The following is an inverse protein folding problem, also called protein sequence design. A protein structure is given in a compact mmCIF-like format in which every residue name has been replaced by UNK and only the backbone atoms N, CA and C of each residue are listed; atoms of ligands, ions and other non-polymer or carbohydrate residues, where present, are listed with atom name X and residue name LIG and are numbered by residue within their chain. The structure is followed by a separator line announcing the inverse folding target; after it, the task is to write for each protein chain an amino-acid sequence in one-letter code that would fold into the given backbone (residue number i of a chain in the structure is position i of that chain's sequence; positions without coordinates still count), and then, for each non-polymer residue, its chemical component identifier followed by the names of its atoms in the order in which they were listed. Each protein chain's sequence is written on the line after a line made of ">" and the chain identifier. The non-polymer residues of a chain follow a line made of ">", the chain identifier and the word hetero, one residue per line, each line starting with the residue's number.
data_IF_548541177240
#
_entry.id   IF_548541177240
#
_cell.length_a   1.000
_cell.length_b   1.000
_cell.length_c   1.000
_cell.angle_alpha   90.00
_cell.angle_beta   90.00
_cell.angle_gamma   90.00
#
_symmetry.space_group_name_H-M   'P 1'
#
loop_
_entity.id
_entity.type
_entity.pdbx_description
1 polymer ?
#
# COMPACT_ATOMS: atom_id res chain seq x y z
N UNK A 1 -15.63 7.14 26.77
CA UNK A 1 -14.70 7.48 25.43
C UNK A 1 -15.14 6.36 24.64
N UNK A 2 -16.28 6.53 24.27
CA UNK A 2 -17.05 5.86 23.30
C UNK A 2 -16.02 5.15 22.18
N UNK A 3 -15.49 3.85 22.20
CA UNK A 3 -14.72 3.84 20.65
C UNK A 3 -15.84 2.73 20.06
N UNK A 4 -16.11 4.05 19.23
CA UNK A 4 -16.98 3.55 18.29
C UNK A 4 -16.35 1.82 17.48
N UNK A 5 -17.37 1.37 17.63
CA UNK A 5 -16.66 0.14 16.60
C UNK A 5 -16.50 0.01 15.05
N UNK A 6 -15.76 0.06 14.42
CA UNK A 6 -15.19 -0.08 13.36
C UNK A 6 -16.47 -0.38 12.60
N UNK A 7 -17.42 0.58 11.40
CA UNK A 7 -18.05 0.31 10.53
C UNK A 7 -17.91 0.10 9.27
N UNK A 8 -17.92 -0.53 8.10
CA UNK A 8 -17.70 -0.53 6.88
C UNK A 8 -18.65 0.27 6.35
N UNK A 9 -18.14 1.92 5.66
CA UNK A 9 -18.38 1.95 5.23
C UNK A 9 -18.82 1.81 3.31
N UNK A 10 -20.07 0.90 3.21
CA UNK A 10 -20.68 0.03 1.86
C UNK A 10 -20.89 1.51 1.19
N UNK A 11 -21.24 2.47 1.66
CA UNK A 11 -21.68 3.32 0.40
C UNK A 11 -20.33 4.78 -0.08
N UNK A 12 -18.96 5.08 0.53
CA UNK A 12 -18.15 5.27 0.40
C UNK A 12 -17.47 4.22 -0.99
N UNK A 13 -16.72 2.90 -0.48
CA UNK A 13 -16.87 2.05 -1.12
C UNK A 13 -17.34 1.54 -2.77
N UNK A 14 -19.03 2.06 -2.77
CA UNK A 14 -19.71 1.56 -3.60
C UNK A 14 -19.53 3.00 -4.59
N UNK A 15 -19.66 3.84 -4.03
CA UNK A 15 -19.35 5.44 -5.15
C UNK A 15 -18.23 5.43 -5.55
N UNK A 16 -16.87 5.03 -4.46
CA UNK A 16 -15.62 4.82 -5.44
C UNK A 16 -15.41 3.80 -5.91
N UNK A 17 -15.70 2.54 -6.08
CA UNK A 17 -16.01 1.49 -7.00
C UNK A 17 -16.72 1.53 -8.51
N UNK A 18 -17.60 2.88 -8.39
CA UNK A 18 -18.07 3.32 -9.08
C UNK A 18 -17.64 5.01 -10.02
N UNK A 19 -16.54 5.14 -9.88
CA UNK A 19 -15.94 6.27 -10.69
C UNK A 19 -15.57 5.46 -11.82
N UNK A 20 -15.76 6.11 -12.93
CA UNK A 20 -15.61 6.38 -14.24
C UNK A 20 -14.07 5.91 -14.63
N UNK A 21 -13.37 6.71 -13.74
CA UNK A 21 -11.73 6.21 -13.77
C UNK A 21 -11.40 4.75 -13.55
N UNK A 22 -12.41 4.23 -12.47
CA UNK A 22 -11.92 2.99 -12.25
C UNK A 22 -13.01 2.02 -13.49
N UNK A 23 -13.84 2.47 -14.26
CA UNK A 23 -14.39 1.64 -15.44
C UNK A 23 -13.37 0.70 -16.00
N UNK A 24 -12.72 1.01 -16.99
CA UNK A 24 -11.87 -0.31 -16.85
C UNK A 24 -11.69 -1.34 -16.41
N UNK A 25 -10.95 -1.41 -14.82
CA UNK A 25 -10.46 -2.50 -13.97
C UNK A 25 -11.93 -2.91 -13.76
N UNK A 26 -13.26 -2.56 -13.42
CA UNK A 26 -14.60 -2.54 -12.84
C UNK A 26 -14.69 -3.79 -13.83
N UNK A 27 -14.67 -3.13 -14.99
CA UNK A 27 -15.76 -3.89 -16.47
C UNK A 27 -15.08 -5.49 -16.60
N UNK A 28 -13.89 -5.29 -16.28
CA UNK A 28 -12.40 -6.33 -16.41
C UNK A 28 -13.20 -7.34 -14.82
N UNK A 29 -13.38 -7.06 -14.10
CA UNK A 29 -13.93 -7.76 -12.98
C UNK A 29 -15.16 -8.27 -13.38
N UNK A 30 -16.13 -7.48 -13.72
CA UNK A 30 -17.77 -8.02 -13.64
C UNK A 30 -17.61 -8.78 -14.93
N UNK A 31 -16.62 -8.83 -15.72
CA UNK A 31 -16.86 -9.80 -17.09
C UNK A 31 -15.94 -11.12 -16.54
N UNK A 32 -14.69 -10.80 -15.57
CA UNK A 32 -14.17 -12.15 -15.34
C UNK A 32 -14.98 -13.08 -14.45
N UNK A 33 -15.34 -12.48 -13.42
CA UNK A 33 -16.09 -13.21 -12.26
C UNK A 33 -17.53 -12.74 -12.00
N UNK A 34 -18.26 -13.79 -12.27
CA UNK A 34 -19.48 -14.23 -12.34
C UNK A 34 -20.13 -15.19 -11.36
N UNK A 35 -21.19 -15.40 -10.96
CA UNK A 35 -22.16 -15.89 -9.37
C UNK A 35 -20.98 -16.41 -8.51
N UNK A 36 -20.85 -18.05 -8.39
CA UNK A 36 -20.11 -17.72 -6.75
C UNK A 36 -18.48 -17.60 -6.70
N UNK A 37 -17.76 -17.25 -7.55
CA UNK A 37 -16.74 -16.99 -7.89
C UNK A 37 -16.62 -15.36 -7.29
N UNK A 38 -17.92 -15.08 -8.01
CA UNK A 38 -17.15 -13.14 -7.72
C UNK A 38 -17.56 -13.28 -6.00
N UNK A 39 -19.00 -14.20 -5.56
CA UNK A 39 -19.30 -14.05 -4.28
C UNK A 39 -17.94 -14.23 -3.33
N UNK A 40 -17.45 -14.92 -3.73
CA UNK A 40 -16.29 -15.91 -2.79
C UNK A 40 -15.37 -14.53 -2.95
N UNK A 41 -14.61 -13.70 -3.86
CA UNK A 41 -13.91 -12.99 -3.72
C UNK A 41 -14.50 -11.84 -3.25
N UNK A 42 -15.84 -11.42 -2.90
CA UNK A 42 -16.27 -10.36 -2.34
C UNK A 42 -16.36 -10.83 -0.28
N UNK A 43 -16.69 -11.76 -0.12
CA UNK A 43 -16.37 -12.47 0.96
C UNK A 43 -15.02 -12.15 1.37
N UNK A 44 -14.14 -12.66 0.74
CA UNK A 44 -12.67 -12.39 1.49
C UNK A 44 -12.40 -11.23 1.09
N UNK A 45 -12.81 -10.17 0.48
CA UNK A 45 -12.76 -8.27 0.81
C UNK A 45 -13.37 -7.83 1.70
N UNK A 46 -14.50 -7.71 2.61
CA UNK A 46 -14.99 -7.76 3.62
C UNK A 46 -14.88 -8.39 4.74
N UNK A 47 -14.21 -9.82 4.83
CA UNK A 47 -13.39 -10.31 6.13
C UNK A 47 -12.48 -9.56 6.30
N UNK A 48 -11.46 -9.50 4.64
CA UNK A 48 -10.37 -8.47 5.42
C UNK A 48 -10.65 -7.36 5.33
N UNK A 49 -11.86 -5.91 5.31
CA UNK A 49 -11.68 -5.07 5.67
C UNK A 49 -11.70 -4.89 7.23
N UNK A 50 -12.61 -5.91 7.94
CA UNK A 50 -13.19 -6.31 9.20
C UNK A 50 -11.78 -6.46 9.84
N UNK A 51 -11.12 -7.09 9.62
CA UNK A 51 -9.64 -7.88 9.82
C UNK A 51 -8.90 -6.64 10.21
N UNK A 52 -8.72 -5.71 9.24
CA UNK A 52 -7.91 -4.14 9.37
C UNK A 52 -8.51 -3.16 9.87
N UNK A 53 -9.46 -3.07 10.42
CA UNK A 53 -10.48 -2.44 10.72
C UNK A 53 -10.46 -1.20 9.97
N UNK A 54 -9.96 -1.25 8.24
CA UNK A 54 -10.20 0.30 7.49
C UNK A 54 -10.78 -0.04 6.70
N UNK A 55 -11.05 0.85 5.77
CA UNK A 55 -12.32 0.89 4.55
C UNK A 55 -10.89 0.96 3.49
N UNK A 56 -10.45 0.29 2.77
CA UNK A 56 -9.74 0.21 1.97
C UNK A 56 -10.73 0.06 0.53
N UNK A 57 -10.12 0.49 -0.58
CA UNK A 57 -10.59 0.24 -2.25
C UNK A 57 -10.63 -1.12 -2.56
N UNK A 58 -12.11 -1.25 -3.24
CA UNK A 58 -11.94 -3.24 -3.20
C UNK A 58 -11.17 -3.32 -4.42
N UNK A 59 -10.78 -2.35 -5.60
CA UNK A 59 -9.54 -2.21 -6.52
C UNK A 59 -8.51 -2.52 -6.09
N UNK A 60 -7.72 -1.60 -5.48
CA UNK A 60 -7.16 -1.75 -5.03
C UNK A 60 -6.87 -3.32 -4.24
N UNK A 61 -7.46 -3.68 -3.17
CA UNK A 61 -7.37 -5.15 -2.19
C UNK A 61 -7.56 -6.28 -3.70
N UNK A 62 -8.32 -5.96 -4.62
CA UNK A 62 -8.41 -7.04 -5.80
C UNK A 62 -6.95 -7.01 -6.75
N UNK A 63 -6.20 -6.40 -7.19
CA UNK A 63 -5.28 -5.90 -7.14
C UNK A 63 -3.90 -6.76 -6.78
N UNK A 64 -3.91 -6.46 -5.43
CA UNK A 64 -3.46 -7.26 -4.58
C UNK A 64 -3.37 -8.82 -4.46
N UNK A 65 -4.74 -9.20 -4.43
CA UNK A 65 -5.12 -10.52 -4.30
C UNK A 65 -4.42 -11.00 -6.02
N UNK A 66 -4.71 -10.55 -6.91
CA UNK A 66 -4.32 -11.11 -8.69
C UNK A 66 -2.83 -11.14 -7.92
N UNK A 67 -1.88 -10.42 -7.56
CA UNK A 67 -0.38 -10.80 -7.13
C UNK A 67 -0.67 -12.11 -6.81
N UNK A 68 -1.06 -12.41 -5.16
CA UNK A 68 -1.25 -13.25 -4.61
C UNK A 68 -1.63 -14.36 -5.15
N UNK A 69 -2.98 -14.62 -5.64
CA UNK A 69 -3.13 -15.64 -6.67
C UNK A 69 -2.41 -15.94 -8.07
N UNK A 70 -1.70 -15.13 -8.13
CA UNK A 70 -0.85 -15.15 -9.85
C UNK A 70 -2.02 -15.34 -10.65
N UNK A 71 -2.57 -14.50 -11.16
CA UNK A 71 -3.93 -14.25 -11.79
C UNK A 71 -3.62 -12.88 -12.97
N UNK A 72 -3.80 -13.35 -14.13
CA UNK A 72 -3.36 -12.58 -14.80
C UNK A 72 -4.28 -11.43 -15.16
N UNK A 73 -4.19 -10.34 -14.93
CA UNK A 73 -4.81 -8.84 -14.62
C UNK A 73 -4.15 -8.11 -15.29
N UNK A 74 -4.90 -7.45 -16.34
CA UNK A 74 -4.38 -6.41 -17.60
C UNK A 74 -3.56 -5.13 -16.83
N UNK A 75 -4.15 -4.80 -16.00
CA UNK A 75 -4.40 -3.35 -14.80
C UNK A 75 -3.22 -3.84 -13.98
N UNK A 76 -2.51 -4.55 -14.08
CA UNK A 76 -1.18 -4.74 -13.57
C UNK A 76 -0.24 -3.42 -13.76
N UNK A 77 -0.69 -2.39 -13.10
CA UNK A 77 0.63 -1.11 -13.61
C UNK A 77 1.63 -2.05 -12.12
N UNK A 78 3.02 -2.09 -13.32
CA UNK A 78 3.86 -2.13 -11.84
C UNK A 78 3.75 -0.93 -11.39
N UNK A 79 2.84 -0.78 -9.81
CA UNK A 79 3.75 0.37 -9.03
C UNK A 79 4.92 1.28 -9.06
N UNK A 80 5.93 0.83 -9.52
CA UNK A 80 6.81 1.10 -10.29
C UNK A 80 7.18 1.82 -11.73
N UNK A 81 6.02 1.48 -12.39
CA UNK A 81 6.47 1.84 -13.60
C UNK A 81 6.44 3.62 -14.39
N UNK A 82 4.50 3.97 -13.70
CA UNK A 82 4.46 5.03 -14.28
C UNK A 82 4.40 6.27 -12.93
N UNK A 83 4.51 5.84 -11.89
CA UNK A 83 4.28 6.82 -10.80
C UNK A 83 5.74 7.12 -10.04
N UNK A 84 6.28 6.61 -10.45
CA UNK A 84 7.66 7.22 -9.56
C UNK A 84 8.09 8.38 -10.27
N UNK A 85 7.15 9.12 -8.95
CA UNK A 85 7.67 10.00 -8.45
C UNK A 85 9.42 10.12 -7.87
N UNK A 86 10.39 10.45 -8.37
CA UNK A 86 11.73 10.04 -8.38
C UNK A 86 11.96 9.31 -6.97
N UNK A 87 11.44 7.82 -7.31
CA UNK A 87 11.86 6.91 -6.28
C UNK A 87 13.73 7.23 -6.05
N UNK A 88 14.25 7.23 -5.06
CA UNK A 88 15.43 8.01 -5.02
C UNK A 88 16.58 6.54 -5.24
N UNK A 89 16.68 6.18 -7.10
CA UNK A 89 17.02 4.40 -6.72
C UNK A 89 18.24 4.79 -6.60
N UNK A 90 19.19 5.55 -5.69
CA UNK A 90 20.58 5.89 -5.54
C UNK A 90 20.26 6.29 -4.16
N UNK A 91 20.56 5.22 -2.94
CA UNK A 91 20.89 5.43 -1.89
C UNK A 91 22.00 5.75 -1.28
N UNK A 92 22.07 6.75 -0.52
CA UNK A 92 23.52 6.95 0.25
C UNK A 92 23.60 6.34 2.05
N UNK A 93 23.66 4.93 2.45
CA UNK A 93 23.97 4.76 3.29
C UNK A 93 25.01 5.52 4.45
N UNK A 94 24.46 5.59 5.86
CA UNK A 94 25.02 6.34 6.56
C UNK A 94 26.60 5.77 6.81
N UNK A 95 26.87 4.74 6.34
CA UNK A 95 28.47 4.28 6.22
C UNK A 95 29.23 4.53 5.20
N UNK A 96 28.68 5.91 4.06
CA UNK A 96 29.07 6.22 2.95
C UNK A 96 28.88 5.46 1.68
N UNK A 97 28.61 4.04 2.02
CA UNK A 97 28.47 3.83 0.74
C UNK A 97 26.97 4.15 0.09
N UNK A 98 26.91 3.31 -1.87
CA UNK A 98 26.20 4.00 -2.41
C UNK A 98 25.29 2.82 -2.79
N UNK A 99 23.85 2.72 -3.04
CA UNK A 99 23.16 1.20 -2.77
C UNK A 99 22.05 1.95 -3.81
N UNK A 100 22.04 1.05 -5.52
CA UNK A 100 20.73 1.49 -6.12
C UNK A 100 20.06 0.47 -5.80
N UNK A 101 18.68 0.73 -5.51
CA UNK A 101 17.40 0.12 -5.30
C UNK A 101 15.82 0.24 -5.65
N UNK A 102 15.13 -0.05 -6.20
CA UNK A 102 13.67 0.16 -6.84
C UNK A 102 12.77 0.40 -5.07
N UNK A 103 13.55 -0.38 -3.99
CA UNK A 103 12.60 -0.32 -2.56
C UNK A 103 13.69 0.73 -2.15
N UNK A 104 13.11 1.02 -0.75
CA UNK A 104 13.92 2.03 0.01
C UNK A 104 14.71 1.22 0.82
N UNK A 105 15.59 1.13 1.63
CA UNK A 105 16.88 0.22 1.91
C UNK A 105 16.16 0.03 3.59
N UNK A 106 16.21 -1.41 3.73
CA UNK A 106 15.15 -1.91 5.59
C UNK A 106 16.74 -0.42 6.80
N UNK A 107 18.01 -0.30 5.98
CA UNK A 107 18.80 0.20 6.72
C UNK A 107 18.68 1.72 7.05
N UNK A 108 19.43 2.67 7.58
CA UNK A 108 19.57 4.07 7.75
C UNK A 108 20.37 4.70 6.58
N UNK A 109 19.43 5.59 5.73
CA UNK A 109 20.37 6.68 4.85
C UNK A 109 19.73 7.85 5.30
N UNK A 110 21.14 8.92 4.59
CA UNK A 110 20.88 9.95 4.54
C UNK A 110 20.09 10.28 2.87
N UNK A 111 19.45 11.67 3.92
CA UNK A 111 18.53 12.66 2.53
C UNK A 111 19.87 13.52 1.90
N UNK A 112 20.24 13.61 1.07
CA UNK A 112 21.18 13.99 0.33
C UNK A 112 21.02 15.77 0.07
N UNK A 113 20.14 16.14 0.30
CA UNK A 113 19.56 17.68 0.26
C UNK A 113 19.11 18.67 0.99
N UNK A 114 18.97 17.66 2.16
CA UNK A 114 18.64 18.30 4.04
C UNK A 114 19.37 18.00 4.50
N UNK A 115 19.59 19.45 5.43
CA UNK A 115 20.09 19.04 6.49
C UNK A 115 19.68 19.69 7.84
N UNK A 116 20.20 19.45 9.14
CA UNK A 116 19.02 20.16 10.12
C UNK A 116 19.54 21.37 10.55
N UNK A 117 19.00 22.06 11.15
CA UNK A 117 19.58 23.48 11.97
C UNK A 117 21.03 23.85 12.23
N UNK A 118 21.92 22.49 12.40
CA UNK A 118 23.37 22.63 12.89
C UNK A 118 24.27 22.31 11.79
N UNK A 119 23.67 22.36 10.64
CA UNK A 119 24.13 21.91 8.98
C UNK A 119 24.33 20.47 8.75
N UNK A 120 24.47 19.61 9.38
CA UNK A 120 24.76 17.89 10.15
C UNK A 120 23.36 17.37 8.78
N UNK A 121 23.98 16.45 8.04
CA UNK A 121 23.07 15.10 7.42
C UNK A 121 21.89 14.74 7.89
N UNK A 122 20.53 14.86 7.54
CA UNK A 122 19.78 14.12 8.26
C UNK A 122 19.26 12.37 7.69
N UNK A 123 19.54 11.99 8.74
CA UNK A 123 19.17 10.52 8.32
C UNK A 123 17.50 10.16 8.43
N UNK A 124 17.11 9.21 7.53
CA UNK A 124 15.89 8.38 7.99
C UNK A 124 15.99 7.13 7.29
N UNK A 125 15.40 6.40 8.38
CA UNK A 125 14.94 5.10 8.32
C UNK A 125 13.45 4.95 7.76
N UNK A 126 13.17 4.20 6.40
CA UNK A 126 12.25 4.11 5.56
C UNK A 126 11.02 3.40 6.33
N UNK A 127 11.39 2.57 7.26
CA UNK A 127 10.48 1.69 7.82
C UNK A 127 10.46 1.27 9.72
N UNK A 128 9.79 1.32 10.36
CA UNK A 128 9.60 0.73 11.51
C UNK A 128 9.56 -0.25 11.22
N UNK A 129 10.46 -1.24 11.19
CA UNK A 129 9.88 -2.62 11.22
C UNK A 129 9.86 -3.80 12.79
N UNK A 130 9.54 -4.23 12.68
CA UNK A 130 9.61 -5.07 13.61
C UNK A 130 10.23 -6.30 13.53
N UNK A 131 11.23 -7.12 14.46
CA UNK A 131 12.03 -8.24 14.24
C UNK A 131 11.53 -9.34 13.83
N UNK A 132 12.66 -9.84 12.37
CA UNK A 132 12.25 -10.34 11.55
C UNK A 132 11.66 -11.65 12.33
N UNK A 133 11.85 -11.64 13.21
CA UNK A 133 11.05 -13.27 13.79
C UNK A 133 9.98 -13.36 14.68
N UNK A 134 9.41 -12.08 14.44
CA UNK A 134 7.82 -11.84 15.16
C UNK A 134 7.12 -12.00 13.90
N UNK A 135 5.40 -13.09 14.06
CA UNK A 135 4.57 -13.03 13.28
C UNK A 135 4.03 -11.61 12.83
N UNK A 136 3.78 -11.70 11.44
CA UNK A 136 3.09 -10.49 10.88
C UNK A 136 1.62 -10.45 11.77
N UNK A 137 1.27 -9.29 12.72
CA UNK A 137 0.12 -8.79 13.19
C UNK A 137 -0.85 -8.06 12.04
N UNK A 138 -2.45 -8.43 11.99
CA UNK A 138 -2.98 -7.41 11.20
C UNK A 138 -2.98 -5.54 11.91
N UNK A 139 -2.79 -5.34 13.26
CA UNK A 139 -1.85 -4.24 14.04
C UNK A 139 -0.88 -3.67 12.83
N UNK A 140 0.13 -4.57 12.20
CA UNK A 140 1.48 -3.93 11.20
C UNK A 140 1.16 -4.04 9.86
N UNK A 141 0.34 -4.44 9.41
CA UNK A 141 -0.23 -4.29 7.97
C UNK A 141 -0.86 -2.91 8.41
N UNK A 142 -1.64 -2.80 9.18
CA UNK A 142 -2.31 -1.39 9.46
C UNK A 142 -1.58 -0.36 9.70
N UNK A 143 -0.35 -0.50 10.68
CA UNK A 143 0.78 0.48 10.38
C UNK A 143 1.77 0.76 9.14
N UNK A 144 1.79 -0.31 8.63
CA UNK A 144 2.50 0.32 7.40
C UNK A 144 1.66 0.92 6.23
N UNK A 145 0.48 0.24 6.38
CA UNK A 145 -0.48 1.63 5.69
C UNK A 145 -0.96 2.87 6.24
N UNK A 146 -1.02 3.23 7.09
CA UNK A 146 -0.99 4.12 7.55
C UNK A 146 0.31 5.36 7.52
N UNK A 147 1.44 4.56 7.63
CA UNK A 147 3.20 5.11 7.37
C UNK A 147 2.59 5.36 5.34
N UNK A 148 2.86 4.66 4.60
CA UNK A 148 1.93 4.95 2.99
C UNK A 148 1.15 6.28 2.73
N UNK A 149 0.31 6.01 3.97
CA UNK A 149 -0.93 7.23 3.31
C UNK A 149 -0.64 8.43 4.18
N UNK A 150 0.81 8.21 5.43
CA UNK A 150 0.89 10.05 6.10
C UNK A 150 2.14 10.45 4.13
N UNK A 151 2.61 9.35 3.99
CA UNK A 151 3.86 9.92 3.03
C UNK A 151 3.59 10.26 1.70
N UNK A 152 2.40 9.69 1.24
CA UNK A 152 2.28 9.89 -0.41
C UNK A 152 1.05 11.56 -0.13
N UNK A 153 0.40 11.78 1.55
CA UNK A 153 -0.76 13.10 1.48
C UNK A 153 0.20 14.52 1.45
N UNK A 154 1.63 14.30 2.10
CA UNK A 154 1.89 15.45 2.56
C UNK A 154 3.56 15.83 1.27
N UNK A 155 3.81 15.19 0.33
CA UNK A 155 5.11 15.13 -0.55
C UNK A 155 3.72 15.69 -1.88
#
# INVERSE_FOLDING_TARGET
>A
MIQSEFQIDKEALRKEFSLEENQPQRSWFLKNYQGFKRTEIQEIYYNFLNSVKLNIPFLDCFHAYTIKKNIYYPFKHDLIGEHSTNVVTVWHLKDGERIQSELPPKTQYQLPQIRDDKNNPVLAAPFKTKDVDENLTSKDIKSLMEQVNYTNKYL
#
